data_IF_612349582719
#
_entry.id   IF_612349582719
#
_cell.length_a   1.000
_cell.length_b   1.000
_cell.length_c   1.000
_cell.angle_alpha   90.00
_cell.angle_beta   90.00
_cell.angle_gamma   90.00
#
_symmetry.space_group_name_H-M   'P 1'
#
loop_
_entity.id
_entity.type
_entity.pdbx_description
1 polymer ?
#
# COMPACT_ATOMS: atom_id res chain seq x y z
N UNK A 1 -4.62 -11.49 10.33
CA UNK A 1 -4.02 -10.26 8.57
C UNK A 1 -3.00 -9.80 8.38
N UNK A 2 -2.26 -9.44 9.29
CA UNK A 2 -0.64 -9.00 9.15
C UNK A 2 0.11 -9.84 8.49
N UNK A 3 0.15 -11.04 8.93
CA UNK A 3 1.38 -12.32 8.43
C UNK A 3 0.85 -12.39 6.98
N UNK A 4 -0.56 -12.15 6.95
CA UNK A 4 -1.15 -13.06 5.57
C UNK A 4 -0.63 -11.63 4.36
N UNK A 5 -1.04 -10.30 4.41
CA UNK A 5 -0.48 -9.40 3.90
C UNK A 5 0.98 -9.64 3.55
N UNK A 6 1.43 -9.86 4.46
CA UNK A 6 3.39 -9.83 3.88
C UNK A 6 3.71 -10.67 3.50
N UNK A 7 2.94 -11.69 3.58
CA UNK A 7 3.23 -12.81 3.02
C UNK A 7 2.70 -12.92 1.40
N UNK A 8 1.36 -12.91 1.23
CA UNK A 8 1.28 -12.46 -0.37
C UNK A 8 2.24 -11.30 -0.87
N UNK A 9 1.79 -9.97 -0.55
CA UNK A 9 2.38 -9.49 -1.12
C UNK A 9 4.35 -9.21 -1.10
N UNK A 10 4.44 -9.81 -0.41
CA UNK A 10 6.36 -10.30 -0.83
C UNK A 10 6.73 -11.30 -2.08
N UNK A 11 5.57 -12.68 -1.95
CA UNK A 11 5.52 -13.91 -2.61
C UNK A 11 5.31 -13.28 -4.16
N UNK A 12 4.31 -11.70 -4.08
CA UNK A 12 3.72 -11.42 -5.77
C UNK A 12 4.96 -10.38 -6.57
N UNK A 13 5.65 -9.80 -5.40
CA UNK A 13 6.59 -9.01 -5.56
C UNK A 13 7.56 -9.89 -6.12
N UNK A 14 8.33 -10.85 -5.24
CA UNK A 14 9.41 -11.98 -5.47
C UNK A 14 8.67 -12.25 -6.85
N UNK A 15 7.69 -12.93 -7.11
CA UNK A 15 7.14 -13.91 -8.58
C UNK A 15 7.91 -12.70 -9.45
N UNK A 16 6.94 -11.59 -9.69
CA UNK A 16 7.82 -10.65 -11.12
C UNK A 16 9.03 -10.67 -11.32
N UNK A 17 10.21 -10.86 -10.33
CA UNK A 17 11.58 -11.11 -10.23
C UNK A 17 12.09 -12.03 -11.07
N UNK A 18 11.25 -13.30 -10.89
CA UNK A 18 11.60 -14.45 -11.58
C UNK A 18 10.80 -14.57 -13.01
N UNK A 19 12.22 -14.14 -13.96
CA UNK A 19 11.89 -13.94 -15.25
C UNK A 19 11.94 -15.56 -16.29
N UNK A 20 11.88 -16.86 -15.12
CA UNK A 20 11.50 -17.58 -15.79
C UNK A 20 10.41 -18.69 -15.28
N UNK A 21 9.55 -18.09 -14.96
CA UNK A 21 8.45 -18.71 -13.95
C UNK A 21 6.91 -17.66 -14.46
N UNK A 22 6.52 -18.32 -14.93
CA UNK A 22 4.85 -17.86 -15.58
C UNK A 22 3.85 -18.48 -14.55
N UNK A 23 3.48 -19.35 -13.93
CA UNK A 23 2.60 -20.18 -12.78
C UNK A 23 3.65 -20.54 -11.47
N UNK A 24 2.70 -20.42 -10.55
CA UNK A 24 3.12 -20.89 -9.67
C UNK A 24 3.81 -22.09 -8.77
N UNK A 25 3.52 -23.31 -10.15
CA UNK A 25 4.15 -24.54 -10.39
C UNK A 25 5.72 -24.33 -10.51
N UNK A 26 5.77 -23.70 -11.91
CA UNK A 26 7.10 -23.05 -11.95
C UNK A 26 7.64 -22.40 -11.15
N UNK A 27 7.63 -21.75 -10.56
CA UNK A 27 7.74 -20.95 -9.30
C UNK A 27 8.50 -22.31 -8.08
N UNK A 28 7.60 -22.97 -7.56
CA UNK A 28 7.69 -23.43 -7.11
C UNK A 28 9.20 -24.78 -7.09
N UNK A 29 8.96 -25.80 -8.77
CA UNK A 29 10.13 -25.70 -9.03
C UNK A 29 11.11 -25.36 -9.14
N UNK A 30 11.44 -23.69 -9.84
CA UNK A 30 12.39 -23.49 -9.34
C UNK A 30 13.27 -22.99 -8.15
N UNK A 31 12.39 -22.49 -7.61
CA UNK A 31 12.68 -22.71 -6.19
C UNK A 31 13.46 -23.74 -5.22
N UNK A 32 12.60 -25.08 -5.54
CA UNK A 32 13.13 -26.64 -5.32
C UNK A 32 14.66 -26.69 -6.06
N UNK A 33 14.75 -26.62 -7.36
CA UNK A 33 15.77 -26.62 -8.08
C UNK A 33 16.91 -25.49 -7.46
N UNK A 34 16.61 -24.68 -7.24
CA UNK A 34 17.52 -23.50 -7.22
C UNK A 34 18.38 -23.70 -5.46
N UNK A 35 17.27 -24.28 -4.99
CA UNK A 35 17.69 -24.55 -2.81
C UNK A 35 18.34 -25.50 -2.84
N UNK A 36 18.09 -26.79 -3.85
CA UNK A 36 18.66 -27.49 -4.01
C UNK A 36 20.11 -28.03 -4.00
N UNK A 37 20.35 -27.59 -4.99
CA UNK A 37 21.81 -27.15 -5.88
C UNK A 37 22.82 -26.00 -4.68
N UNK A 38 22.05 -25.48 -3.48
CA UNK A 38 23.06 -24.70 -2.85
C UNK A 38 23.17 -25.50 -1.38
N UNK A 39 22.06 -26.36 -1.31
CA UNK A 39 22.22 -26.91 -0.11
C UNK A 39 22.04 -28.13 -0.23
N UNK A 40 22.76 -29.19 -0.88
CA UNK A 40 22.95 -30.18 -1.69
C UNK A 40 22.27 -31.50 -0.02
N UNK A 41 21.52 -32.14 -0.08
CA UNK A 41 21.50 -32.93 1.00
C UNK A 41 20.02 -32.66 1.68
N UNK A 42 19.29 -31.60 1.46
CA UNK A 42 17.91 -31.07 2.05
C UNK A 42 16.85 -31.27 0.76
N UNK A 43 15.29 -31.74 1.26
CA UNK A 43 14.21 -32.02 0.38
C UNK A 43 14.01 -30.84 0.77
N UNK A 44 13.23 -29.78 -0.21
CA UNK A 44 12.73 -28.88 -0.25
C UNK A 44 11.01 -29.03 -0.23
N UNK A 45 10.54 -29.92 -1.72
CA UNK A 45 9.73 -30.75 -2.00
C UNK A 45 8.55 -29.66 -1.87
N UNK A 46 8.85 -27.69 -1.99
CA UNK A 46 7.18 -26.85 -2.15
C UNK A 46 6.62 -26.83 -2.68
N UNK A 47 6.84 -27.99 -4.14
CA UNK A 47 6.10 -28.17 -5.21
C UNK A 47 5.12 -29.07 -5.16
N UNK A 48 5.41 -30.24 -4.30
CA UNK A 48 4.59 -31.55 -4.26
C UNK A 48 3.48 -31.25 -2.92
N UNK A 49 4.39 -30.52 -1.60
CA UNK A 49 3.23 -29.75 -0.95
C UNK A 49 2.32 -28.87 -1.63
N UNK A 50 2.37 -28.55 -2.15
CA UNK A 50 1.49 -27.11 -2.81
C UNK A 50 2.03 -25.97 -1.73
N UNK A 51 3.20 -25.48 -0.92
CA UNK A 51 3.34 -24.64 -0.35
C UNK A 51 3.23 -23.09 -0.45
N UNK A 52 3.70 -22.86 -1.51
CA UNK A 52 3.65 -21.59 -2.16
C UNK A 52 2.56 -21.26 -2.63
N UNK A 53 1.57 -22.26 -3.36
CA UNK A 53 0.48 -21.87 -3.41
C UNK A 53 -1.02 -21.17 -2.32
N UNK A 54 -0.11 -22.29 -1.24
CA UNK A 54 -1.24 -21.98 -0.11
C UNK A 54 -0.88 -20.75 0.42
N UNK A 55 0.91 -20.47 0.55
CA UNK A 55 1.23 -18.77 0.84
C UNK A 55 0.58 -17.24 -0.03
N UNK A 56 0.66 -18.09 -1.37
CA UNK A 56 -0.07 -16.88 -2.29
C UNK A 56 -1.58 -16.81 -2.09
N UNK A 57 -2.21 -17.54 -2.31
CA UNK A 57 -3.73 -17.60 -1.36
C UNK A 57 -3.80 -16.81 -0.08
N UNK A 58 -2.49 -16.51 0.54
CA UNK A 58 -2.90 -15.80 2.08
C UNK A 58 -3.34 -17.02 2.72
N UNK A 59 -3.75 -18.61 3.04
CA UNK A 59 -4.24 -19.47 3.55
C UNK A 59 -3.29 -19.32 4.56
N UNK A 60 -2.07 -19.38 4.29
CA UNK A 60 -0.77 -19.70 5.48
C UNK A 60 0.28 -18.76 5.09
N UNK A 61 0.65 -17.97 6.20
CA UNK A 61 1.75 -17.27 6.45
C UNK A 61 3.11 -17.72 6.38
N UNK A 62 4.02 -17.31 5.44
CA UNK A 62 5.51 -17.63 5.80
C UNK A 62 6.18 -17.48 7.48
N UNK A 63 6.57 -18.60 7.29
CA UNK A 63 7.45 -18.28 8.75
C UNK A 63 8.96 -18.37 8.39
N UNK A 64 9.91 -17.20 9.37
CA UNK A 64 10.88 -16.64 9.53
C UNK A 64 12.46 -17.62 8.43
N UNK A 65 12.08 -18.76 8.66
CA UNK A 65 12.88 -19.89 8.10
C UNK A 65 12.97 -19.92 6.76
N UNK A 66 11.30 -19.61 6.18
CA UNK A 66 11.00 -19.42 4.78
C UNK A 66 11.75 -18.15 4.18
N UNK A 67 11.20 -16.85 4.51
CA UNK A 67 11.41 -15.32 4.38
C UNK A 67 13.25 -15.83 4.30
N UNK A 68 13.58 -16.34 5.43
CA UNK A 68 15.68 -16.57 5.57
C UNK A 68 15.81 -17.19 4.02
N UNK A 69 15.49 -18.58 3.69
CA UNK A 69 15.88 -18.89 2.89
C UNK A 69 15.31 -17.99 1.24
N UNK A 70 14.12 -17.46 1.16
CA UNK A 70 14.20 -16.30 0.10
C UNK A 70 15.31 -15.12 0.18
N UNK A 71 15.37 -14.80 1.21
CA UNK A 71 16.37 -13.71 0.89
C UNK A 71 17.54 -13.95 1.08
N UNK A 72 17.95 -15.34 0.84
CA UNK A 72 19.46 -16.08 0.33
C UNK A 72 19.14 -15.74 -1.51
N UNK A 73 17.89 -16.40 -2.31
CA UNK A 73 17.76 -16.02 -3.62
C UNK A 73 17.42 -14.75 -3.95
N UNK A 74 17.32 -13.87 -3.24
CA UNK A 74 16.79 -12.24 -3.18
C UNK A 74 17.28 -11.51 -2.62
N UNK A 75 18.63 -11.72 -2.49
CA UNK A 75 19.63 -10.04 -1.56
C UNK A 75 19.08 -9.49 -2.47
N UNK A 76 19.58 -7.87 -0.83
CA UNK A 76 19.46 -6.38 -1.50
C UNK A 76 19.75 -6.05 -3.42
N UNK A 77 19.02 -5.77 -3.73
CA UNK A 77 19.06 -5.48 -5.73
C UNK A 77 20.85 -5.06 -5.48
N UNK A 78 20.75 -4.24 -5.09
CA UNK A 78 22.92 -3.84 -4.95
C UNK A 78 23.76 -4.51 -5.40
N UNK A 79 23.19 -5.97 -4.81
CA UNK A 79 24.35 -6.82 -4.77
C UNK A 79 24.19 -7.33 -6.28
N UNK A 80 23.16 -7.37 -6.72
CA UNK A 80 23.26 -7.47 -8.68
C UNK A 80 23.70 -6.57 -9.07
N UNK A 81 23.70 -5.14 -8.97
CA UNK A 81 24.29 -4.34 -9.79
C UNK A 81 25.73 -3.98 -9.93
N UNK A 82 26.38 -4.82 -8.59
CA UNK A 82 27.79 -4.86 -8.58
C UNK A 82 27.94 -6.45 -8.74
N UNK A 83 26.95 -7.36 -9.03
CA UNK A 83 27.86 -8.49 -9.75
C UNK A 83 27.65 -8.09 -11.67
N UNK A 84 26.44 -7.87 -12.20
CA UNK A 84 26.61 -6.96 -13.40
C UNK A 84 27.48 -6.05 -13.48
N UNK A 85 28.22 -4.79 -12.91
CA UNK A 85 29.35 -4.31 -13.21
C UNK A 85 30.49 -5.76 -12.80
N UNK A 86 30.88 -6.68 -12.89
CA UNK A 86 31.58 -7.18 -12.99
C UNK A 86 31.73 -8.07 -13.98
N UNK A 87 31.10 -8.10 -14.70
CA UNK A 87 30.35 -9.59 -15.70
C UNK A 87 29.96 -8.74 -17.32
N UNK A 88 29.89 -7.74 -17.47
CA UNK A 88 29.40 -7.23 -19.02
C UNK A 88 30.36 -7.60 -20.23
N UNK A 89 29.56 -8.30 -21.25
CA UNK A 89 29.23 -7.33 -22.30
C UNK A 89 28.01 -7.76 -23.22
N UNK A 90 27.34 -6.60 -23.20
CA UNK A 90 26.81 -6.29 -24.31
C UNK A 90 25.58 -7.14 -24.62
N UNK A 91 24.15 -7.02 -24.32
CA UNK A 91 23.18 -7.19 -25.78
C UNK A 91 21.98 -7.03 -25.08
N UNK A 92 20.52 -6.20 -24.84
CA UNK A 92 19.50 -6.32 -24.66
C UNK A 92 18.56 -7.19 -23.51
N UNK A 93 17.59 -6.49 -23.10
CA UNK A 93 16.67 -5.85 -22.76
C UNK A 93 16.32 -4.85 -21.66
N UNK A 94 15.93 -3.68 -21.41
CA UNK A 94 15.95 -2.58 -20.62
C UNK A 94 14.14 -3.09 -20.39
N UNK A 95 14.41 -4.60 -19.83
CA UNK A 95 12.78 -4.06 -18.59
C UNK A 95 12.81 -2.82 -17.65
N UNK A 96 12.50 -1.69 -18.56
CA UNK A 96 11.82 -0.64 -17.47
C UNK A 96 10.97 -1.27 -16.22
N UNK A 97 11.68 -0.94 -14.93
CA UNK A 97 10.57 -1.20 -14.12
C UNK A 97 9.28 -0.67 -14.20
N UNK A 98 8.15 -1.19 -13.89
CA UNK A 98 6.88 -0.49 -14.03
C UNK A 98 7.00 0.93 -13.41
N UNK A 99 6.85 2.17 -13.92
CA UNK A 99 6.69 3.29 -13.26
C UNK A 99 5.64 3.27 -12.40
N UNK A 100 6.38 3.65 -11.01
CA UNK A 100 5.69 3.96 -9.82
C UNK A 100 6.49 2.94 -8.67
N UNK A 101 7.60 1.87 -9.16
CA UNK A 101 8.54 1.16 -8.44
C UNK A 101 9.46 2.05 -7.93
N UNK A 102 9.68 3.14 -7.43
CA UNK A 102 10.71 3.34 -6.60
C UNK A 102 11.12 2.15 -5.70
N UNK A 103 11.32 0.67 -5.81
CA UNK A 103 11.70 -0.08 -4.90
C UNK A 103 13.28 0.20 -4.67
N UNK A 104 13.51 1.16 -3.57
CA UNK A 104 15.02 1.03 -2.81
C UNK A 104 15.39 -0.22 -2.91
N UNK A 105 16.67 -0.87 -3.25
CA UNK A 105 17.00 -1.91 -3.26
C UNK A 105 16.88 -3.03 -2.18
N UNK A 106 15.82 -3.60 -1.51
CA UNK A 106 15.75 -4.16 -0.66
C UNK A 106 15.50 -5.65 -0.91
N UNK A 107 16.27 -6.69 0.10
CA UNK A 107 16.06 -7.92 -0.16
C UNK A 107 14.69 -8.59 0.17
N UNK A 108 14.45 -9.71 0.39
CA UNK A 108 13.04 -10.36 0.87
C UNK A 108 12.95 -10.45 1.99
N UNK A 109 13.87 -10.48 2.72
CA UNK A 109 14.18 -10.21 4.08
C UNK A 109 12.92 -8.81 4.63
N UNK A 110 13.71 -7.68 4.41
CA UNK A 110 13.45 -6.47 4.05
C UNK A 110 12.13 -5.89 3.48
N UNK A 111 11.91 -7.07 2.72
CA UNK A 111 10.44 -6.46 2.15
C UNK A 111 9.12 -7.10 3.19
N UNK A 112 9.91 -8.14 3.40
CA UNK A 112 8.34 -9.04 4.05
C UNK A 112 8.72 -8.09 5.46
N UNK A 113 9.45 -8.09 6.08
CA UNK A 113 10.01 -7.35 7.79
C UNK A 113 9.29 -5.56 7.49
N UNK A 114 9.17 -4.74 6.88
CA UNK A 114 9.32 -3.73 6.60
C UNK A 114 8.26 -2.87 5.29
N UNK A 115 8.08 -4.08 4.35
CA UNK A 115 7.44 -3.90 3.18
C UNK A 115 7.65 -2.45 1.96
N UNK A 116 6.99 -2.38 1.11
CA UNK A 116 7.76 -1.09 0.00
C UNK A 116 7.41 -0.08 1.00
N UNK A 117 8.27 0.99 0.48
CA UNK A 117 8.54 2.05 1.12
C UNK A 117 8.17 2.60 2.86
N UNK A 118 8.20 1.02 3.33
CA UNK A 118 8.51 1.20 4.63
C UNK A 118 6.62 0.60 5.55
N UNK A 119 6.16 0.50 4.29
CA UNK A 119 4.19 0.62 4.58
C UNK A 119 3.73 -0.53 5.74
N UNK A 120 4.30 -1.45 5.57
CA UNK A 120 4.17 -2.61 6.61
C UNK A 120 4.17 -1.67 8.05
N UNK A 121 5.44 -1.05 8.40
CA UNK A 121 5.54 0.07 9.54
C UNK A 121 4.56 0.85 9.56
N UNK A 122 4.01 1.45 8.70
CA UNK A 122 2.76 2.35 8.65
C UNK A 122 1.71 1.92 9.00
N UNK A 123 1.76 0.63 8.79
CA UNK A 123 -0.02 -0.01 9.14
C UNK A 123 0.26 -0.69 10.34
N UNK A 124 1.22 -1.17 10.67
CA UNK A 124 1.28 -2.39 11.90
C UNK A 124 1.88 -2.36 13.05
N UNK A 125 2.80 -1.17 12.90
CA UNK A 125 3.62 -0.71 14.03
C UNK A 125 2.76 0.37 14.50
N UNK A 126 3.03 0.13 16.39
CA UNK A 126 2.89 1.74 16.91
C UNK A 126 3.67 2.13 16.82
N UNK A 127 3.88 3.19 15.73
CA UNK A 127 5.25 4.43 15.35
C UNK A 127 4.43 5.64 16.37
N UNK A 128 5.44 5.84 17.15
CA UNK A 128 5.23 6.54 17.81
C UNK A 128 4.66 8.24 17.19
N UNK A 129 3.99 9.20 17.78
CA UNK A 129 3.56 10.35 17.11
C UNK A 129 4.63 10.95 16.81
N UNK A 130 4.62 11.57 15.81
CA UNK A 130 5.32 12.70 15.52
C UNK A 130 6.22 11.84 14.63
N UNK A 131 6.27 11.40 13.53
CA UNK A 131 7.20 10.63 12.92
C UNK A 131 6.77 10.74 11.24
N UNK A 132 7.39 12.13 10.89
CA UNK A 132 6.99 13.23 9.84
C UNK A 132 8.52 13.64 9.37
N UNK A 133 8.68 14.31 8.25
CA UNK A 133 9.91 14.83 8.00
C UNK A 133 10.12 16.36 8.06
N UNK A 134 8.58 16.86 8.76
CA UNK A 134 8.45 18.47 8.60
C UNK A 134 7.97 18.81 9.82
N UNK A 135 8.65 19.88 10.23
CA UNK A 135 8.43 20.75 11.41
C UNK A 135 7.07 20.42 12.44
N UNK A 136 5.97 20.38 11.49
CA UNK A 136 4.65 20.35 12.16
C UNK A 136 3.42 19.31 11.27
N UNK A 137 2.62 18.75 11.78
CA UNK A 137 1.92 17.91 10.85
C UNK A 137 0.97 18.62 10.22
N UNK A 138 0.88 19.95 10.68
CA UNK A 138 -0.26 20.66 9.65
C UNK A 138 0.77 20.76 7.96
N UNK A 139 1.77 20.67 8.11
CA UNK A 139 3.01 21.01 7.08
C UNK A 139 3.09 19.41 6.40
N UNK A 140 3.15 18.65 7.41
CA UNK A 140 3.49 17.41 6.37
C UNK A 140 2.11 16.76 5.86
N UNK A 141 1.14 17.24 6.50
CA UNK A 141 -0.43 17.24 5.59
C UNK A 141 -0.45 17.76 4.43
N UNK A 142 -0.19 18.97 4.54
CA UNK A 142 -0.03 20.00 3.53
C UNK A 142 1.15 19.56 1.79
N UNK A 143 1.92 19.26 2.76
CA UNK A 143 3.10 19.18 1.56
C UNK A 143 2.54 17.84 0.67
N UNK A 144 2.23 16.76 1.78
CA UNK A 144 1.33 15.11 1.11
C UNK A 144 0.32 15.32 0.13
N UNK A 145 -0.58 16.70 0.91
CA UNK A 145 -1.76 16.44 -0.08
C UNK A 145 -1.34 17.48 -1.48
N UNK A 146 -0.73 18.09 -1.34
CA UNK A 146 -0.21 18.93 -2.75
C UNK A 146 0.18 18.28 -3.84
N UNK A 147 1.34 17.29 -3.24
CA UNK A 147 2.05 16.25 -4.33
C UNK A 147 0.94 15.09 -4.23
N UNK A 148 -0.26 14.20 -3.42
CA UNK A 148 -0.80 13.47 -4.44
C UNK A 148 -1.64 14.02 -5.44
N UNK A 149 -1.87 15.38 -5.22
CA UNK A 149 -3.63 15.89 -6.01
C UNK A 149 -2.26 16.27 -6.66
N UNK A 150 -0.90 17.03 -6.83
CA UNK A 150 -0.66 17.26 -8.04
C UNK A 150 -0.16 16.21 -9.21
N UNK A 151 0.72 15.09 -8.30
CA UNK A 151 0.76 13.77 -8.86
C UNK A 151 -0.12 13.35 -9.82
N UNK A 152 -1.58 13.40 -8.88
CA UNK A 152 -2.89 12.65 -9.54
C UNK A 152 -3.00 13.11 -10.63
N UNK A 153 -2.96 14.79 -10.96
CA UNK A 153 -3.78 15.53 -12.04
C UNK A 153 -2.83 15.70 -13.14
N UNK A 154 -1.08 15.15 -12.65
CA UNK A 154 -0.08 15.16 -13.68
C UNK A 154 0.12 13.67 -14.41
N UNK A 155 -0.91 12.67 -14.26
CA UNK A 155 -0.51 11.51 -14.50
C UNK A 155 0.80 11.06 -13.94
N UNK A 156 1.57 11.44 -12.68
CA UNK A 156 2.51 11.23 -12.19
C UNK A 156 2.53 9.92 -11.37
N UNK A 157 3.19 9.17 -11.23
CA UNK A 157 3.55 7.46 -10.04
C UNK A 157 3.33 8.27 -8.82
N UNK A 158 2.42 7.68 -8.00
CA UNK A 158 1.79 7.87 -6.46
C UNK A 158 3.09 6.73 -5.85
N UNK A 159 4.09 7.09 -4.92
CA UNK A 159 4.72 5.63 -4.48
C UNK A 159 4.24 4.82 -3.10
N UNK A 160 4.78 3.93 -3.00
CA UNK A 160 4.44 3.33 -1.51
C UNK A 160 4.63 4.05 -0.67
N UNK A 161 6.12 4.87 -0.58
CA UNK A 161 6.43 6.28 0.30
C UNK A 161 5.12 7.07 0.37
N UNK A 162 4.69 7.36 -0.52
CA UNK A 162 3.63 8.65 0.09
C UNK A 162 2.52 7.87 0.80
N UNK A 163 1.68 6.47 0.09
CA UNK A 163 0.92 5.76 0.75
C UNK A 163 1.38 5.26 2.13
N UNK A 164 2.11 5.01 2.44
CA UNK A 164 2.97 4.76 3.68
C UNK A 164 2.96 5.97 4.85
N UNK A 165 2.84 7.47 4.14
CA UNK A 165 3.06 8.50 4.58
C UNK A 165 1.64 9.09 4.73
N UNK A 166 0.71 8.75 4.01
CA UNK A 166 -1.04 9.06 4.30
C UNK A 166 -1.18 8.10 5.39
N UNK A 167 -0.84 7.00 5.34
CA UNK A 167 -1.26 6.25 6.67
C UNK A 167 -0.74 6.73 8.02
N UNK A 168 0.56 7.24 8.36
CA UNK A 168 1.19 7.34 8.92
C UNK A 168 0.49 8.61 9.74
N UNK A 169 -0.17 9.60 8.95
CA UNK A 169 -0.47 11.00 9.22
C UNK A 169 -2.13 10.39 9.42
N UNK A 170 -3.09 9.93 8.47
CA UNK A 170 -3.90 9.64 9.03
C UNK A 170 -4.38 8.27 10.46
N UNK A 171 -3.82 7.79 10.71
CA UNK A 171 -2.90 7.18 12.15
C UNK A 171 -2.91 7.93 13.17
N UNK A 172 -2.13 9.21 12.78
CA UNK A 172 -1.85 10.28 14.14
C UNK A 172 -3.10 10.75 14.56
N UNK A 173 -4.35 10.76 13.76
CA UNK A 173 -5.69 11.70 14.10
C UNK A 173 -6.62 10.79 14.60
N UNK A 174 -6.18 9.33 14.61
CA UNK A 174 -6.93 8.62 15.48
C UNK A 174 -6.72 8.72 17.08
N UNK A 175 -8.19 8.82 17.36
CA UNK A 175 -8.39 8.69 19.12
C UNK A 175 -7.10 7.48 19.60
N UNK A 176 -6.45 7.88 20.52
CA UNK A 176 -5.54 7.22 21.18
C UNK A 176 -5.85 6.52 22.87
N UNK A 177 -6.51 7.56 23.30
CA UNK A 177 -7.40 6.87 24.17
C UNK A 177 -8.26 8.35 24.93
N UNK A 178 -9.64 7.99 25.50
CA UNK A 178 -10.87 8.33 25.46
C UNK A 178 -10.71 9.83 26.16
N UNK A 179 -9.10 10.35 26.83
CA UNK A 179 -8.84 11.43 27.66
C UNK A 179 -8.54 12.43 26.93
N UNK A 180 -7.55 11.91 25.61
CA UNK A 180 -6.43 12.72 24.98
C UNK A 180 -7.59 13.17 23.64
N UNK A 181 -8.60 14.31 23.53
CA UNK A 181 -9.12 15.11 22.41
C UNK A 181 -7.73 15.41 21.78
N UNK A 182 -8.07 14.70 20.74
CA UNK A 182 -7.09 15.42 19.17
C UNK A 182 -5.88 16.43 19.56
N UNK A 183 -5.12 16.41 19.63
CA UNK A 183 -4.18 17.45 19.41
C UNK A 183 -3.58 18.55 18.45
N UNK A 184 -5.01 17.68 17.09
CA UNK A 184 -5.15 18.09 15.86
C UNK A 184 -6.98 18.68 15.87
N UNK A 185 -6.89 19.80 14.80
CA UNK A 185 -8.46 19.79 14.16
C UNK A 185 -8.98 18.63 13.60
N UNK A 186 -10.05 18.42 13.87
CA UNK A 186 -11.32 17.58 13.12
C UNK A 186 -10.82 17.00 11.31
N UNK A 187 -10.83 18.69 11.17
CA UNK A 187 -10.81 18.89 9.68
C UNK A 187 -9.45 17.91 9.10
N UNK A 188 -8.28 17.91 10.01
CA UNK A 188 -6.76 17.47 9.45
C UNK A 188 -7.29 16.05 9.23
N UNK A 189 -8.34 15.32 10.48
CA UNK A 189 -8.67 13.77 10.32
C UNK A 189 -9.03 13.85 8.62
N UNK A 190 -10.19 14.54 8.01
CA UNK A 190 -10.75 14.76 7.32
C UNK A 190 -10.01 14.50 5.88
N UNK A 191 -8.61 15.47 5.89
CA UNK A 191 -7.99 15.93 4.92
C UNK A 191 -6.81 14.43 4.63
N UNK A 192 -6.44 14.14 6.29
CA UNK A 192 -5.56 13.10 6.20
C UNK A 192 -6.28 11.57 5.40
N UNK A 193 -7.48 11.26 5.84
CA UNK A 193 -8.12 10.35 5.16
C UNK A 193 -8.72 10.27 3.82
N UNK A 194 -9.11 11.41 3.02
CA UNK A 194 -8.73 11.84 1.95
C UNK A 194 -7.55 11.83 0.91
N UNK A 195 -6.62 12.05 1.52
CA UNK A 195 -5.20 11.88 1.15
C UNK A 195 -4.43 9.99 1.23
N UNK A 196 -5.14 9.25 2.16
CA UNK A 196 -4.75 8.15 2.28
C UNK A 196 -6.19 6.91 1.17
N UNK A 197 -7.06 7.82 0.86
CA UNK A 197 -7.82 6.79 0.04
C UNK A 197 -7.45 6.86 -1.54
N UNK A 198 -7.24 8.56 -2.00
CA UNK A 198 -6.60 8.80 -3.07
C UNK A 198 -4.88 8.05 -3.44
N UNK A 199 -4.43 8.03 -2.52
CA UNK A 199 -3.19 7.12 -2.41
C UNK A 199 -3.61 5.73 -2.58
N UNK A 200 -4.26 4.98 -1.65
CA UNK A 200 -4.43 3.43 -2.38
C UNK A 200 -5.47 3.62 -3.76
N UNK A 201 -6.05 4.86 -4.12
CA UNK A 201 -6.75 4.62 -5.37
C UNK A 201 -5.57 4.60 -6.81
N UNK A 202 -4.56 5.42 -6.27
CA UNK A 202 -3.58 5.83 -6.97
C UNK A 202 -2.68 4.71 -7.41
N UNK A 203 -2.69 3.85 -6.71
CA UNK A 203 -1.55 2.20 -6.61
C UNK A 203 -2.65 1.20 -7.02
N UNK A 204 -3.23 1.51 -7.93
CA UNK A 204 -3.97 0.35 -8.83
C UNK A 204 -3.07 0.25 -10.56
N UNK A 205 -3.11 -1.01 -11.11
CA UNK A 205 -3.85 -2.13 -10.32
C UNK A 205 -3.05 -2.41 -9.21
N UNK A 206 -3.16 -3.33 -8.22
CA UNK A 206 -2.96 -3.93 -7.12
C UNK A 206 -1.95 -4.78 -7.19
N UNK A 207 -0.56 -4.73 -7.99
CA UNK A 207 0.41 -5.56 -8.39
C UNK A 207 0.85 -6.24 -6.99
N UNK A 208 0.48 -5.66 -6.02
CA UNK A 208 0.68 -6.27 -4.55
C UNK A 208 -0.12 -7.55 -3.86
N UNK A 209 -1.55 -7.42 -4.57
CA UNK A 209 -2.66 -8.53 -4.39
C UNK A 209 -3.09 -8.37 -3.25
N UNK A 210 -2.64 -7.13 -2.39
CA UNK A 210 -3.71 -6.89 -0.73
C UNK A 210 -4.10 -5.90 -0.80
N UNK A 211 -4.13 -4.78 -1.65
CA UNK A 211 -4.17 -3.68 -1.27
C UNK A 211 -6.07 -3.42 -1.73
N UNK A 212 -6.73 -4.49 -1.69
CA UNK A 212 -8.20 -4.50 -1.51
C UNK A 212 -8.20 -5.09 0.16
N UNK A 213 -7.48 -5.55 0.75
CA UNK A 213 -7.22 -5.90 2.61
C UNK A 213 -6.93 -4.78 2.94
N UNK A 214 -6.12 -4.24 2.12
CA UNK A 214 -5.54 -2.74 3.40
C UNK A 214 -6.52 -1.70 2.88
N UNK A 215 -7.22 -1.63 2.07
CA UNK A 215 -8.48 -0.62 2.03
C UNK A 215 -9.43 -1.12 2.81
N UNK A 216 -10.26 -2.59 2.98
CA UNK A 216 -11.08 -2.85 3.69
C UNK A 216 -10.74 -2.49 5.47
N UNK A 217 -9.29 -2.86 5.62
CA UNK A 217 -9.12 -2.93 6.81
C UNK A 217 -8.74 -1.16 7.59
N UNK A 218 -8.71 -0.05 6.66
CA UNK A 218 -8.63 1.38 7.05
C UNK A 218 -10.02 1.95 6.91
N UNK A 219 -10.83 0.99 6.13
CA UNK A 219 -12.51 1.48 5.96
C UNK A 219 -13.12 1.23 7.44
N UNK A 220 -12.43 -0.11 8.06
CA UNK A 220 -13.51 -0.64 9.24
C UNK A 220 -13.20 0.15 10.23
N UNK A 221 -11.48 0.62 10.53
CA UNK A 221 -11.48 1.98 11.49
C UNK A 221 -11.77 3.01 11.56
N UNK A 222 -12.00 3.97 10.38
CA UNK A 222 -13.10 4.76 9.69
C UNK A 222 -14.56 4.46 10.18
N UNK A 223 -14.93 3.66 9.59
CA UNK A 223 -16.02 2.97 10.20
C UNK A 223 -16.46 3.23 11.90
N UNK A 224 -15.17 2.19 12.55
CA UNK A 224 -15.63 2.64 14.02
C UNK A 224 -15.13 4.05 14.18
N UNK A 225 -14.30 4.33 13.95
CA UNK A 225 -14.24 6.19 14.57
C UNK A 225 -15.22 6.87 14.46
N UNK A 226 -16.10 6.80 12.63
CA UNK A 226 -17.68 7.34 12.69
C UNK A 226 -18.27 7.10 13.78
N UNK A 227 -18.32 6.01 14.20
CA UNK A 227 -19.25 5.03 15.22
C UNK A 227 -19.10 6.20 16.44
N UNK A 228 -17.79 6.32 17.19
CA UNK A 228 -17.71 6.58 18.45
C UNK A 228 -17.54 7.91 18.30
N UNK A 229 -17.42 8.85 17.60
CA UNK A 229 -16.63 10.19 17.80
C UNK A 229 -17.94 10.94 16.52
N UNK A 230 -18.76 11.65 17.84
CA UNK A 230 -19.59 12.42 16.68
C UNK A 230 -19.92 13.68 16.52
N UNK A 231 -18.46 13.78 17.00
CA UNK A 231 -18.01 15.60 16.79
C UNK A 231 -17.49 15.67 15.41
N UNK A 232 -16.53 14.20 15.30
CA UNK A 232 -15.80 13.82 14.08
C UNK A 232 -17.25 13.76 13.01
N UNK A 233 -17.90 12.82 12.96
CA UNK A 233 -19.26 12.54 12.22
C UNK A 233 -19.91 13.90 11.36
N UNK A 234 -19.81 15.25 12.97
CA UNK A 234 -20.69 16.60 12.80
C UNK A 234 -19.47 17.38 11.68
N UNK A 235 -18.19 17.45 12.10
CA UNK A 235 -17.16 17.96 11.17
C UNK A 235 -16.91 17.60 9.35
N UNK A 236 -17.31 16.51 9.43
CA UNK A 236 -17.33 15.76 7.90
C UNK A 236 -18.49 16.95 7.28
N UNK A 237 -19.80 16.09 7.99
CA UNK A 237 -20.95 17.12 7.36
C UNK A 237 -20.48 19.00 7.08
N UNK A 238 -19.78 19.66 8.37
CA UNK A 238 -19.51 20.90 7.82
C UNK A 238 -18.52 21.09 6.55
N UNK A 239 -17.67 20.26 6.79
CA UNK A 239 -16.51 20.37 5.61
C UNK A 239 -17.20 20.05 4.21
N UNK A 240 -18.28 19.53 3.86
CA UNK A 240 -19.05 18.96 2.67
C UNK A 240 -19.65 20.23 2.76
N UNK A 241 -20.71 20.88 3.40
CA UNK A 241 -21.40 21.84 3.21
C UNK A 241 -20.40 23.54 2.92
N UNK A 242 -19.05 23.34 3.17
CA UNK A 242 -18.03 24.02 3.08
C UNK A 242 -17.50 24.05 1.93
N UNK A 243 -17.51 22.88 1.08
CA UNK A 243 -17.10 23.13 -0.27
C UNK A 243 -18.22 23.08 -1.42
N UNK A 244 -19.29 23.36 -0.71
CA UNK A 244 -20.31 24.00 -1.54
C UNK A 244 -21.61 22.87 -1.88
N UNK A 245 -21.71 21.83 -0.98
CA UNK A 245 -22.35 20.51 -1.41
C UNK A 245 -23.24 20.67 -0.87
N UNK A 246 -24.55 19.87 -1.59
CA UNK A 246 -25.96 19.85 -0.93
C UNK A 246 -26.55 19.12 0.16
N UNK A 247 -25.83 18.28 0.43
CA UNK A 247 -25.89 17.26 1.40
C UNK A 247 -24.53 16.30 1.77
N UNK A 248 -24.53 16.04 2.73
CA UNK A 248 -23.01 15.88 3.69
C UNK A 248 -23.24 13.68 2.64
N UNK A 249 -22.07 12.80 2.82
CA UNK A 249 -22.06 12.08 2.47
C UNK A 249 -22.94 10.91 3.23
N UNK A 250 -23.20 9.47 2.78
CA UNK A 250 -23.64 8.60 3.90
C UNK A 250 -22.35 8.03 4.26
N UNK A 251 -22.50 8.12 5.79
CA UNK A 251 -21.22 7.02 6.55
C UNK A 251 -20.65 6.05 5.02
N UNK A 252 -21.62 5.12 4.62
CA UNK A 252 -20.70 3.99 3.96
C UNK A 252 -20.09 4.47 2.46
N UNK A 253 -20.50 5.71 2.69
CA UNK A 253 -20.31 6.25 0.95
C UNK A 253 -18.60 6.84 1.32
N UNK A 254 -19.08 8.14 2.86
CA UNK A 254 -17.42 8.24 2.68
C UNK A 254 -16.72 7.67 3.30
N UNK A 255 -16.84 6.51 4.05
CA UNK A 255 -15.69 5.25 4.42
C UNK A 255 -15.40 4.44 3.05
N UNK A 256 -16.31 4.43 2.55
CA UNK A 256 -15.73 3.26 0.91
C UNK A 256 -15.23 4.39 -0.04
N UNK A 257 -15.58 5.41 -0.26
CA UNK A 257 -15.48 5.90 -1.39
C UNK A 257 -15.72 7.31 -1.68
N UNK A 258 -15.38 8.40 -0.57
CA UNK A 258 -15.61 9.49 0.02
C UNK A 258 -15.73 10.91 -1.76
N UNK A 259 -15.25 10.23 -2.82
CA UNK A 259 -14.91 10.90 -3.70
C UNK A 259 -16.35 11.22 -4.40
N UNK A 260 -16.95 10.08 -4.30
CA UNK A 260 -18.02 9.89 -5.31
C UNK A 260 -19.30 11.12 -4.44
N UNK A 261 -19.04 11.46 -3.48
CA UNK A 261 -20.24 12.70 -3.44
C UNK A 261 -19.42 14.33 -3.31
N UNK A 262 -18.01 14.09 -3.98
CA UNK A 262 -17.08 15.22 -4.54
C UNK A 262 -17.39 15.52 -5.55
N UNK A 263 -17.92 14.21 -6.41
CA UNK A 263 -17.77 14.66 -8.19
C UNK A 263 -19.04 15.12 -8.26
N UNK A 264 -20.19 14.32 -7.41
CA UNK A 264 -21.37 14.58 -8.11
C UNK A 264 -22.37 16.04 -7.90
N UNK A 265 -21.35 17.02 -6.93
CA UNK A 265 -22.08 17.88 -7.04
C UNK A 265 -20.88 19.44 -6.97
N UNK A 266 -19.97 19.13 -7.23
CA UNK A 266 -18.88 19.95 -8.04
C UNK A 266 -19.22 20.89 -8.91
N UNK A 267 -18.97 22.59 -8.90
CA UNK A 267 -19.61 23.17 -9.72
C UNK A 267 -18.05 23.64 -11.12
N UNK A 268 -16.68 23.48 -10.43
CA UNK A 268 -15.86 23.13 -11.16
C UNK A 268 -15.49 21.56 -12.09
N UNK A 269 -15.36 22.34 -13.36
CA UNK A 269 -15.43 20.81 -14.47
C UNK A 269 -13.56 20.17 -13.98
N UNK A 270 -12.66 21.14 -13.64
CA UNK A 270 -11.19 20.43 -13.26
C UNK A 270 -11.41 19.37 -11.95
N UNK A 271 -12.04 20.25 -11.49
CA UNK A 271 -12.10 19.11 -9.87
C UNK A 271 -13.43 18.28 -10.40
N UNK A 272 -14.46 18.59 -10.85
CA UNK A 272 -15.28 17.20 -11.04
C UNK A 272 -14.66 15.80 -12.31
N UNK A 273 -13.79 16.08 -12.76
CA UNK A 273 -12.85 15.58 -13.69
C UNK A 273 -12.36 14.43 -12.62
N UNK A 274 -11.32 15.31 -11.78
CA UNK A 274 -10.51 14.97 -10.80
C UNK A 274 -11.52 13.96 -10.05
N UNK A 275 -12.60 14.27 -9.28
CA UNK A 275 -12.96 13.41 -8.27
C UNK A 275 -13.64 11.91 -9.20
N UNK A 276 -14.42 12.58 -10.46
CA UNK A 276 -14.47 11.38 -10.97
C UNK A 276 -13.78 9.92 -10.81
N UNK A 277 -12.58 10.48 -11.89
CA UNK A 277 -11.01 9.84 -11.59
C UNK A 277 -11.22 8.96 -10.54
N UNK A 278 -11.18 9.57 -9.50
CA UNK A 278 -10.79 8.93 -8.02
C UNK A 278 -11.77 8.35 -7.75
N UNK A 279 -12.90 8.44 -7.78
CA UNK A 279 -13.81 7.45 -7.71
C UNK A 279 -14.08 6.27 -8.15
N UNK A 280 -13.86 6.28 -9.25
CA UNK A 280 -13.75 4.84 -10.61
C UNK A 280 -12.59 4.20 -10.20
N UNK A 281 -11.79 5.10 -9.70
CA UNK A 281 -10.30 4.13 -9.40
C UNK A 281 -10.35 3.30 -7.90
N UNK A 282 -11.25 4.22 -7.33
CA UNK A 282 -11.23 3.53 -5.85
C UNK A 282 -12.60 2.44 -5.64
N UNK A 283 -13.59 2.67 -6.22
CA UNK A 283 -14.55 1.67 -6.85
C UNK A 283 -13.76 -0.15 -7.46
N UNK A 284 -12.39 0.72 -8.16
CA UNK A 284 -11.98 -0.73 -8.68
C UNK A 284 -11.31 -1.20 -7.35
N UNK A 285 -10.30 -0.31 -6.66
CA UNK A 285 -9.70 -0.71 -5.49
C UNK A 285 -10.33 -1.85 -4.97
N UNK A 286 -11.89 -1.95 -4.66
CA UNK A 286 -12.70 -2.87 -3.66
C UNK A 286 -13.10 -3.82 -4.72
N UNK A 287 -13.17 -4.10 -5.85
CA UNK A 287 -13.28 -5.01 -5.91
C UNK A 287 -11.92 -6.27 -6.73
N UNK A 288 -12.28 -7.80 -5.82
CA UNK A 288 -11.18 -8.59 -5.92
C UNK A 288 -10.77 -8.73 -7.40
N UNK A 289 -9.85 -8.41 -8.23
CA UNK A 289 -9.48 -9.47 -9.46
C UNK A 289 -9.31 -10.67 -9.61
N UNK A 290 -10.54 -10.96 -10.57
CA UNK A 290 -10.99 -12.00 -10.75
C UNK A 290 -9.57 -13.16 -11.49
#
# INVERSE_FOLDING_TARGET
MRDRVRTVATLNHLFIKVCCANNLAQFSRWFDETMHARYPGRTWDTNVSNKWRKNFYGTVAMTDEWVQYLDVLFPDGRYYSAQEAMCAPLASFPTQPLAGMSNGAMGALAWFRDGPGHLWHAIWEEIAFDVWDADSYEAALDDLEMKLYSNFDCDEPIAYEDLAQAVRLYRAQLPVDDQARLKYPLEWGIRSYLCLKLAIAANQPDVLGVMCDIADYLADIELARLKADRDYAFAIRKEWMRRGLSCAPSVGEYVMNPFLSLWDQCSSEHFRRRYAALASLTDWSLRPAK
#
